data_IF_125978093394
#
_entry.id   IF_125978093394
#
_cell.length_a   1.000
_cell.length_b   1.000
_cell.length_c   1.000
_cell.angle_alpha   90.00
_cell.angle_beta   90.00
_cell.angle_gamma   90.00
#
_symmetry.space_group_name_H-M   'P 1'
#
loop_
_entity.id
_entity.type
_entity.pdbx_description
1 polymer ?
#
# COMPACT_ATOMS: atom_id res chain seq x y z
N UNK A 1 -29.65 -92.61 39.28
CA UNK A 1 -29.11 -91.09 39.21
C UNK A 1 -30.11 -90.13 38.50
N UNK A 2 -30.79 -90.31 37.62
CA UNK A 2 -31.84 -89.60 37.23
C UNK A 2 -32.96 -88.92 38.00
N UNK A 3 -33.40 -89.81 39.25
CA UNK A 3 -34.17 -89.01 40.28
C UNK A 3 -33.19 -87.94 41.08
N UNK A 4 -32.25 -88.06 41.23
CA UNK A 4 -31.52 -86.93 41.68
C UNK A 4 -31.48 -85.68 40.94
N UNK A 5 -30.80 -85.70 39.57
CA UNK A 5 -30.87 -84.42 38.67
C UNK A 5 -32.42 -83.86 38.78
N UNK A 6 -33.17 -84.59 38.97
CA UNK A 6 -34.67 -83.90 38.92
C UNK A 6 -35.13 -83.53 40.15
N UNK A 7 -34.46 -83.77 41.12
CA UNK A 7 -34.53 -83.24 42.54
C UNK A 7 -33.45 -81.87 42.45
N UNK A 8 -32.35 -81.67 41.35
CA UNK A 8 -31.67 -80.81 42.07
C UNK A 8 -31.62 -79.43 40.77
N UNK A 9 -32.73 -79.82 39.51
CA UNK A 9 -32.98 -78.95 39.11
C UNK A 9 -32.90 -77.68 39.46
N UNK A 10 -34.43 -77.46 39.79
CA UNK A 10 -34.61 -76.46 40.57
C UNK A 10 -34.04 -75.61 41.66
N UNK A 11 -33.47 -76.56 42.50
CA UNK A 11 -32.47 -75.78 43.16
C UNK A 11 -31.81 -74.37 42.47
N UNK A 12 -30.49 -75.55 41.18
CA UNK A 12 -30.06 -74.79 40.58
C UNK A 12 -30.18 -73.35 39.85
N UNK A 13 -31.89 -73.52 39.91
CA UNK A 13 -32.30 -72.81 38.96
C UNK A 13 -33.02 -71.03 40.22
N UNK A 14 -33.30 -71.67 41.14
CA UNK A 14 -33.44 -70.42 42.32
C UNK A 14 -32.27 -70.07 42.70
N UNK A 15 -30.94 -70.78 42.74
CA UNK A 15 -29.48 -70.16 43.02
C UNK A 15 -29.49 -69.27 42.73
N UNK A 16 -29.55 -69.29 40.48
CA UNK A 16 -29.10 -68.61 39.67
C UNK A 16 -29.95 -67.18 39.65
N UNK A 17 -31.64 -67.20 40.13
CA UNK A 17 -32.33 -66.34 39.88
C UNK A 17 -32.33 -65.26 41.13
N UNK A 18 -31.01 -65.79 42.78
CA UNK A 18 -31.29 -65.33 44.04
C UNK A 18 -29.73 -64.69 43.53
N UNK A 19 -29.13 -64.98 43.01
CA UNK A 19 -27.81 -64.35 42.77
C UNK A 19 -28.21 -63.62 41.37
N UNK A 20 -28.70 -63.39 40.87
CA UNK A 20 -28.96 -62.36 39.75
C UNK A 20 -30.25 -61.11 40.71
N UNK A 21 -30.77 -61.49 41.47
CA UNK A 21 -31.49 -61.07 42.29
C UNK A 21 -30.41 -60.00 43.49
N UNK A 22 -29.53 -60.42 43.78
CA UNK A 22 -28.35 -59.77 44.60
C UNK A 22 -27.61 -59.16 43.77
N UNK A 23 -27.41 -59.64 42.63
CA UNK A 23 -26.26 -58.75 41.71
C UNK A 23 -27.06 -57.19 41.47
N UNK A 24 -28.75 -57.21 41.22
CA UNK A 24 -29.00 -56.48 40.70
C UNK A 24 -29.28 -55.70 41.85
N UNK A 25 -29.55 -55.95 42.85
CA UNK A 25 -30.08 -55.03 44.19
C UNK A 25 -28.92 -54.45 44.92
N UNK A 26 -27.48 -55.22 44.91
CA UNK A 26 -26.46 -54.26 44.48
C UNK A 26 -25.90 -53.54 44.00
N UNK A 27 -26.30 -53.40 42.38
CA UNK A 27 -26.30 -52.74 41.39
C UNK A 27 -27.24 -51.41 41.95
N UNK A 28 -28.04 -51.96 42.13
CA UNK A 28 -29.56 -50.63 42.91
C UNK A 28 -28.88 -49.62 43.98
N UNK A 29 -28.49 -50.16 44.95
CA UNK A 29 -27.88 -49.84 45.94
C UNK A 29 -26.47 -49.34 45.76
N UNK A 30 -25.46 -49.61 45.13
CA UNK A 30 -24.47 -48.49 44.66
C UNK A 30 -24.88 -47.46 43.51
N UNK A 31 -26.26 -47.80 42.86
CA UNK A 31 -26.15 -46.27 42.24
C UNK A 31 -26.76 -45.27 42.76
N UNK A 32 -27.97 -45.70 44.12
CA UNK A 32 -28.52 -45.16 45.34
C UNK A 32 -27.32 -44.61 45.86
N UNK A 33 -26.45 -44.99 46.40
CA UNK A 33 -25.54 -44.42 47.29
C UNK A 33 -24.65 -43.77 46.60
N UNK A 34 -24.25 -43.98 45.03
CA UNK A 34 -23.63 -42.40 44.37
C UNK A 34 -24.68 -41.33 44.15
N UNK A 35 -25.99 -41.61 44.20
CA UNK A 35 -26.89 -40.37 44.06
C UNK A 35 -27.09 -39.87 45.58
N UNK A 36 -26.83 -40.31 46.27
CA UNK A 36 -26.92 -40.04 47.85
C UNK A 36 -25.76 -38.59 47.95
N UNK A 37 -24.31 -39.63 47.48
CA UNK A 37 -23.32 -38.82 47.83
C UNK A 37 -22.93 -37.48 47.02
N UNK A 38 -23.19 -37.84 45.82
CA UNK A 38 -23.50 -36.73 45.15
C UNK A 38 -24.58 -35.57 45.42
N UNK A 39 -25.76 -35.87 45.84
CA UNK A 39 -26.84 -34.86 46.45
C UNK A 39 -26.10 -34.55 47.56
N UNK A 40 -25.20 -35.03 48.42
CA UNK A 40 -24.92 -34.72 49.61
C UNK A 40 -23.03 -33.49 49.16
N UNK A 41 -22.73 -33.88 48.55
CA UNK A 41 -21.66 -32.61 47.59
C UNK A 41 -22.33 -31.90 47.20
N UNK A 42 -23.12 -32.21 46.59
CA UNK A 42 -23.98 -30.61 46.01
C UNK A 42 -24.85 -29.62 47.20
N UNK A 43 -25.17 -30.59 48.08
CA UNK A 43 -25.64 -29.64 49.26
C UNK A 43 -24.90 -29.07 50.37
N UNK A 44 -23.34 -29.27 49.88
CA UNK A 44 -22.30 -28.89 51.16
C UNK A 44 -21.48 -27.86 50.32
N UNK A 45 -21.42 -28.15 48.69
CA UNK A 45 -21.04 -26.99 47.84
C UNK A 45 -22.24 -26.25 48.24
N UNK A 46 -23.34 -25.96 47.84
CA UNK A 46 -24.16 -25.00 48.10
C UNK A 46 -23.82 -24.30 49.78
N UNK A 47 -23.74 -25.15 50.53
CA UNK A 47 -23.09 -24.51 51.77
C UNK A 47 -22.20 -23.66 52.33
N UNK A 48 -21.21 -24.33 51.59
CA UNK A 48 -20.38 -23.87 51.33
C UNK A 48 -19.89 -22.51 50.85
N UNK A 49 -20.75 -22.70 49.19
CA UNK A 49 -20.60 -21.20 48.45
C UNK A 49 -22.09 -20.24 49.59
N UNK A 50 -23.04 -20.26 49.96
CA UNK A 50 -23.37 -19.81 50.78
C UNK A 50 -23.42 -18.93 51.93
N UNK A 51 -22.08 -19.59 52.47
CA UNK A 51 -21.33 -19.05 53.49
C UNK A 51 -20.08 -18.27 53.03
N UNK A 52 -19.62 -18.40 51.83
CA UNK A 52 -18.56 -17.45 51.12
C UNK A 52 -19.58 -16.04 50.78
N UNK A 53 -21.37 -16.03 50.76
CA UNK A 53 -21.73 -14.99 49.93
C UNK A 53 -22.32 -14.50 51.71
N UNK A 54 -21.32 -14.04 52.39
CA UNK A 54 -21.97 -13.17 53.68
C UNK A 54 -21.80 -11.67 53.69
N UNK A 55 -22.90 -11.46 53.27
CA UNK A 55 -22.68 -9.57 52.71
C UNK A 55 -22.05 -8.92 54.08
N UNK A 56 -20.79 -8.71 53.22
CA UNK A 56 -19.42 -7.84 54.14
C UNK A 56 -20.27 -6.38 54.72
N UNK A 57 -20.92 -5.72 53.88
CA UNK A 57 -21.30 -4.61 54.15
C UNK A 57 -23.21 -4.83 54.32
N UNK A 58 -24.01 -4.12 54.70
CA UNK A 58 -25.45 -3.70 54.10
C UNK A 58 -25.08 -2.57 53.05
N UNK A 59 -26.15 -3.01 52.47
CA UNK A 59 -26.31 -1.61 51.22
C UNK A 59 -26.63 -0.50 52.45
N UNK A 60 -25.73 0.14 52.04
CA UNK A 60 -25.93 1.83 52.86
C UNK A 60 -26.35 2.68 51.91
N UNK A 61 -26.97 3.89 51.70
CA UNK A 61 -27.60 4.72 50.94
C UNK A 61 -26.25 5.80 51.03
N UNK A 62 -25.56 6.02 49.94
CA UNK A 62 -24.58 6.96 50.19
C UNK A 62 -25.04 8.50 50.84
N UNK A 63 -24.83 9.05 52.13
CA UNK A 63 -25.59 9.88 52.64
C UNK A 63 -24.94 11.50 52.00
N UNK A 64 -23.92 11.03 51.35
CA UNK A 64 -23.43 12.43 50.14
C UNK A 64 -23.36 12.28 48.62
N UNK A 65 -23.86 12.80 48.06
CA UNK A 65 -23.59 12.17 46.73
C UNK A 65 -21.82 12.45 46.08
N UNK A 66 -20.90 11.26 45.43
CA UNK A 66 -20.13 11.40 45.01
C UNK A 66 -19.79 12.93 44.04
N UNK A 67 -19.33 13.54 44.35
CA UNK A 67 -18.69 14.64 43.17
C UNK A 67 -17.94 13.97 41.92
N UNK A 68 -18.83 13.72 40.78
CA UNK A 68 -17.91 13.19 39.32
C UNK A 68 -16.87 13.95 39.27
N UNK A 69 -16.00 14.39 39.25
CA UNK A 69 -14.59 14.88 38.29
C UNK A 69 -15.61 14.81 37.07
N UNK A 70 -16.74 15.73 36.93
CA UNK A 70 -17.16 15.84 35.19
C UNK A 70 -16.45 16.26 34.29
N UNK A 71 -15.34 17.93 34.77
CA UNK A 71 -14.28 18.54 34.11
C UNK A 71 -13.48 17.03 33.49
N UNK A 72 -12.84 16.37 34.34
CA UNK A 72 -11.90 15.28 34.02
C UNK A 72 -12.71 14.50 33.16
N UNK A 73 -13.49 13.92 33.16
CA UNK A 73 -14.16 12.77 32.18
C UNK A 73 -14.71 13.80 30.72
N UNK A 74 -14.83 14.85 30.93
CA UNK A 74 -15.29 15.74 29.59
C UNK A 74 -13.51 15.80 28.99
N UNK A 75 -12.62 15.91 29.67
CA UNK A 75 -11.31 16.40 28.75
C UNK A 75 -10.85 15.08 28.38
N UNK A 76 -10.99 14.00 29.27
CA UNK A 76 -10.75 12.54 29.07
C UNK A 76 -11.07 12.07 27.23
N UNK A 77 -12.94 12.70 27.70
CA UNK A 77 -13.63 12.63 26.15
C UNK A 77 -12.95 13.20 25.07
N UNK A 78 -12.78 14.15 25.01
CA UNK A 78 -12.09 14.88 24.32
C UNK A 78 -11.16 14.62 24.25
N UNK A 79 -9.78 14.13 24.56
CA UNK A 79 -9.13 13.57 24.17
C UNK A 79 -8.65 11.97 23.82
N UNK A 80 -9.41 11.28 23.89
CA UNK A 80 -9.95 9.75 23.68
C UNK A 80 -10.70 10.10 22.29
N UNK A 81 -11.55 11.11 21.83
CA UNK A 81 -11.72 10.84 20.53
C UNK A 81 -11.12 11.76 19.08
N UNK A 82 -10.10 12.55 19.71
CA UNK A 82 -9.16 13.38 18.92
C UNK A 82 -8.17 12.01 18.71
N UNK A 83 -7.41 11.09 19.87
CA UNK A 83 -6.66 9.99 19.41
C UNK A 83 -7.23 8.61 18.63
N UNK A 84 -8.47 9.00 18.59
CA UNK A 84 -9.90 8.07 17.72
C UNK A 84 -9.80 8.24 15.94
N UNK A 85 -9.80 10.02 15.96
CA UNK A 85 -9.91 10.27 14.82
C UNK A 85 -7.89 10.11 14.06
N UNK A 86 -7.33 10.88 15.26
CA UNK A 86 -5.49 10.65 14.50
C UNK A 86 -5.37 9.22 13.84
N UNK A 87 -5.92 8.61 14.64
CA UNK A 87 -5.33 6.96 14.46
C UNK A 87 -6.34 6.46 12.88
N UNK A 88 -7.63 6.68 12.84
CA UNK A 88 -8.36 6.66 11.34
C UNK A 88 -7.39 7.29 10.61
N UNK A 89 -7.23 8.57 10.92
CA UNK A 89 -6.27 8.92 9.73
C UNK A 89 -4.90 8.15 9.36
N UNK A 90 -4.62 8.08 10.62
CA UNK A 90 -3.10 7.25 10.06
C UNK A 90 -3.26 6.14 9.44
N UNK A 91 -4.09 5.35 9.83
CA UNK A 91 -4.97 3.65 9.16
C UNK A 91 -5.66 3.67 7.19
N UNK A 92 -5.90 5.15 7.58
CA UNK A 92 -6.20 5.38 6.07
C UNK A 92 -5.08 5.81 5.27
N UNK A 93 -4.32 6.66 5.42
CA UNK A 93 -3.00 6.61 5.20
C UNK A 93 -1.69 5.62 4.95
N UNK A 94 -1.81 4.77 5.49
CA UNK A 94 -1.16 3.71 5.65
C UNK A 94 -2.10 2.36 4.43
N UNK A 95 -2.77 2.53 4.36
CA UNK A 95 -3.71 1.47 3.52
C UNK A 95 -3.84 2.69 1.83
N UNK A 96 -3.57 3.33 2.41
CA UNK A 96 -3.58 4.05 0.98
C UNK A 96 -2.19 3.76 0.03
N UNK A 97 -2.37 3.11 -1.39
CA UNK A 97 -1.51 2.72 -2.44
C UNK A 97 -1.19 3.91 -3.38
N UNK A 98 -1.62 4.68 -3.41
CA UNK A 98 -1.78 5.84 -4.67
C UNK A 98 -0.51 6.71 -4.67
N UNK A 99 -0.11 7.01 -5.89
CA UNK A 99 1.20 7.33 -6.49
C UNK A 99 1.24 9.06 -5.80
N UNK A 100 0.60 9.30 -5.08
CA UNK A 100 0.44 10.84 -4.35
C UNK A 100 1.20 12.18 -4.95
N UNK A 101 2.08 11.79 -3.92
CA UNK A 101 3.79 12.50 -4.04
C UNK A 101 5.03 11.52 -4.41
N UNK A 102 6.05 12.24 -5.27
CA UNK A 102 7.07 11.37 -5.38
C UNK A 102 7.78 10.86 -4.54
N UNK A 103 7.43 11.89 -3.28
CA UNK A 103 8.76 10.02 -2.27
C UNK A 103 7.66 9.01 -1.73
N UNK A 104 6.48 8.98 -2.10
CA UNK A 104 5.89 7.82 -1.80
C UNK A 104 5.70 6.98 -3.20
N UNK A 105 5.73 7.55 -3.80
CA UNK A 105 5.94 6.84 -5.53
C UNK A 105 7.48 6.28 -5.38
N UNK A 106 8.19 6.82 -4.80
CA UNK A 106 9.84 6.14 -4.91
C UNK A 106 9.87 5.08 -3.82
N UNK A 107 9.10 4.75 -2.98
CA UNK A 107 8.47 3.99 -1.50
C UNK A 107 8.10 2.89 -2.07
N UNK A 108 6.51 3.25 -2.95
CA UNK A 108 5.54 2.16 -3.01
C UNK A 108 6.18 0.85 -4.32
N UNK A 109 7.20 2.48 -5.28
CA UNK A 109 7.79 1.52 -6.57
C UNK A 109 8.64 1.35 -6.68
N UNK A 110 9.79 1.97 -5.56
CA UNK A 110 11.54 1.83 -5.79
C UNK A 110 11.73 2.39 -7.08
N UNK A 111 11.32 3.06 -7.71
CA UNK A 111 11.64 3.89 -8.72
C UNK A 111 12.07 5.66 -8.71
N UNK A 112 12.20 6.33 -9.28
CA UNK A 112 12.80 7.75 -9.28
C UNK A 112 11.81 8.07 -9.87
N UNK A 113 10.87 9.49 -9.17
CA UNK A 113 10.13 10.60 -10.45
C UNK A 113 11.11 11.64 -10.80
N UNK A 114 10.92 12.06 -11.90
CA UNK A 114 11.32 12.36 -12.87
C UNK A 114 10.74 13.97 -12.80
N UNK A 115 9.29 14.04 -12.41
CA UNK A 115 8.61 14.85 -12.87
C UNK A 115 7.05 14.78 -12.30
N UNK A 116 6.43 16.16 -11.91
CA UNK A 116 4.72 15.56 -11.74
C UNK A 116 4.35 16.71 -12.42
N UNK A 117 2.93 16.56 -12.94
CA UNK A 117 2.60 17.24 -14.31
C UNK A 117 0.89 17.67 -13.48
N UNK A 118 0.23 18.73 -13.64
CA UNK A 118 -1.47 18.89 -12.68
C UNK A 118 -2.06 18.36 -13.34
N UNK A 119 -3.32 17.97 -13.31
CA UNK A 119 -4.72 17.95 -13.71
C UNK A 119 -5.23 18.99 -14.49
N UNK A 120 -5.46 18.65 -15.75
CA UNK A 120 -5.77 19.51 -16.71
C UNK A 120 -7.20 20.16 -16.48
N UNK A 121 -7.78 19.64 -15.57
CA UNK A 121 -9.31 19.68 -14.78
C UNK A 121 -9.26 21.33 -13.97
N UNK A 122 -9.46 22.33 -14.87
CA UNK A 122 -9.90 23.81 -14.33
C UNK A 122 -9.67 23.92 -13.01
N UNK A 123 -11.14 23.19 -12.44
CA UNK A 123 -11.72 23.74 -11.37
C UNK A 123 -10.38 23.71 -9.81
N UNK A 124 -9.10 23.08 -9.81
CA UNK A 124 -8.56 22.61 -8.65
C UNK A 124 -7.46 23.80 -8.03
N UNK A 125 -7.38 24.31 -8.95
CA UNK A 125 -5.99 25.49 -9.29
C UNK A 125 -6.69 26.79 -9.62
N UNK A 126 -7.82 27.51 -8.83
CA UNK A 126 -8.58 28.64 -9.01
C UNK A 126 -8.13 29.60 -10.25
N UNK A 127 -7.95 28.64 -11.51
CA UNK A 127 -7.47 29.62 -12.41
C UNK A 127 -6.07 29.64 -13.48
N UNK A 128 -5.47 29.09 -12.29
CA UNK A 128 -4.08 29.11 -12.21
C UNK A 128 -3.32 27.75 -13.12
N UNK A 129 -4.31 27.36 -13.42
CA UNK A 129 -4.00 25.77 -14.23
C UNK A 129 -2.67 25.73 -15.51
N UNK A 130 -3.09 26.84 -15.97
CA UNK A 130 -1.93 27.44 -17.43
C UNK A 130 -0.61 27.55 -16.76
N UNK A 131 -0.17 28.53 -15.76
CA UNK A 131 1.17 28.53 -15.07
C UNK A 131 1.23 27.50 -14.56
N UNK A 132 0.54 26.92 -13.79
CA UNK A 132 1.19 24.98 -13.24
C UNK A 132 1.39 24.41 -14.83
N UNK A 133 0.78 24.17 -15.13
CA UNK A 133 1.12 23.12 -16.29
C UNK A 133 2.09 23.46 -16.72
N UNK A 134 2.59 24.83 -17.37
CA UNK A 134 3.74 25.46 -17.92
C UNK A 134 5.07 25.41 -17.00
N UNK A 135 5.36 25.37 -16.21
CA UNK A 135 6.31 25.40 -14.84
C UNK A 135 6.57 23.85 -15.13
N UNK A 136 5.48 23.15 -14.78
CA UNK A 136 5.71 21.55 -14.48
C UNK A 136 6.53 21.07 -16.08
N UNK A 137 5.41 21.52 -17.14
CA UNK A 137 6.68 21.43 -18.32
C UNK A 137 8.07 21.77 -18.77
N UNK A 138 7.74 23.29 -18.23
CA UNK A 138 9.46 24.03 -18.17
C UNK A 138 10.56 22.71 -17.31
N UNK A 139 10.05 22.31 -16.44
CA UNK A 139 10.86 21.44 -15.28
C UNK A 139 11.07 20.05 -16.01
N UNK A 140 9.97 19.28 -16.42
CA UNK A 140 10.05 17.99 -16.89
C UNK A 140 11.15 17.97 -17.84
N UNK A 141 11.04 18.67 -19.09
CA UNK A 141 11.76 19.33 -19.79
C UNK A 141 13.34 19.39 -20.18
N UNK A 142 13.19 20.29 -18.85
CA UNK A 142 14.74 20.49 -18.11
C UNK A 142 15.49 19.21 -17.58
N UNK A 143 14.88 18.83 -16.69
CA UNK A 143 15.14 17.07 -16.07
C UNK A 143 15.26 16.36 -17.60
N UNK A 144 14.55 16.08 -18.78
CA UNK A 144 15.13 14.82 -19.38
C UNK A 144 15.74 16.02 -20.54
N UNK A 145 16.30 16.77 -20.71
CA UNK A 145 17.59 17.49 -21.24
C UNK A 145 18.73 17.05 -20.26
N UNK A 146 18.92 16.74 -19.64
CA UNK A 146 19.90 16.31 -18.50
C UNK A 146 20.18 15.09 -18.67
N UNK A 147 19.80 14.10 -19.74
CA UNK A 147 20.10 12.75 -20.13
C UNK A 147 20.67 12.96 -21.35
N UNK A 148 20.73 14.46 -22.36
CA UNK A 148 21.39 14.25 -23.44
C UNK A 148 22.57 14.19 -23.42
N UNK A 149 23.59 14.58 -21.95
CA UNK A 149 24.66 14.34 -22.00
C UNK A 149 25.15 13.63 -21.53
N UNK A 150 24.40 11.80 -21.64
CA UNK A 150 24.60 10.56 -22.12
C UNK A 150 24.51 10.03 -23.79
N UNK A 151 24.22 11.01 -24.44
CA UNK A 151 23.94 10.74 -25.56
C UNK A 151 25.20 9.55 -26.20
N UNK A 152 24.89 8.28 -26.73
CA UNK A 152 25.60 7.26 -27.07
C UNK A 152 26.29 6.52 -27.71
N UNK A 153 25.65 7.91 -29.30
CA UNK A 153 25.93 8.23 -30.59
C UNK A 153 25.27 9.82 -31.27
N UNK A 154 25.93 9.81 -32.55
CA UNK A 154 25.79 11.15 -33.08
C UNK A 154 24.38 10.87 -33.93
N UNK A 155 23.04 10.81 -33.30
CA UNK A 155 22.06 10.49 -33.61
C UNK A 155 20.86 11.48 -33.09
N UNK A 156 19.27 10.74 -32.84
CA UNK A 156 18.48 11.27 -32.69
C UNK A 156 18.42 10.88 -30.86
N UNK A 157 17.98 11.81 -30.13
CA UNK A 157 17.97 11.62 -28.85
C UNK A 157 16.61 11.47 -28.26
N UNK A 158 15.84 9.95 -28.35
CA UNK A 158 15.00 9.38 -27.83
C UNK A 158 14.64 8.70 -26.48
N UNK A 159 13.37 9.27 -26.47
CA UNK A 159 12.84 9.68 -25.25
C UNK A 159 11.65 8.63 -25.13
N UNK A 160 11.37 7.44 -24.57
CA UNK A 160 10.47 5.97 -24.62
C UNK A 160 9.66 6.76 -23.45
N UNK A 161 8.24 7.08 -23.95
CA UNK A 161 7.36 7.16 -22.93
C UNK A 161 6.31 5.99 -23.30
N UNK A 162 6.02 5.13 -21.84
CA UNK A 162 5.09 3.99 -21.70
C UNK A 162 4.20 4.70 -20.71
N UNK A 163 2.79 3.50 -20.60
CA UNK A 163 2.37 3.47 -19.55
C UNK A 163 1.69 1.94 -19.06
N UNK A 164 1.19 2.29 -17.95
CA UNK A 164 0.75 0.88 -17.17
C UNK A 164 -0.73 0.58 -18.21
N UNK A 165 -1.59 1.61 -17.99
CA UNK A 165 -3.10 1.07 -18.27
C UNK A 165 -3.06 2.67 -19.50
N UNK A 166 -4.30 2.33 -20.18
CA UNK A 166 -5.17 3.25 -21.03
C UNK A 166 -5.45 4.62 -20.28
N UNK A 167 -5.62 4.52 -18.82
CA UNK A 167 -6.39 5.59 -18.39
C UNK A 167 -4.93 7.13 -18.02
N UNK A 168 -4.05 6.07 -19.02
CA UNK A 168 -2.66 7.20 -18.56
C UNK A 168 -2.48 8.67 -19.74
N UNK A 169 -2.03 9.97 -19.70
CA UNK A 169 -2.21 10.77 -20.07
C UNK A 169 -1.27 10.86 -21.09
N UNK A 170 -0.04 9.98 -21.46
CA UNK A 170 0.72 9.65 -22.08
C UNK A 170 1.00 10.59 -23.60
N UNK A 171 -0.29 10.89 -24.68
CA UNK A 171 -0.44 11.36 -25.60
C UNK A 171 -0.22 13.39 -24.89
N UNK A 172 -0.89 13.24 -23.80
CA UNK A 172 -1.08 14.97 -23.38
C UNK A 172 0.75 15.08 -23.13
N UNK A 173 1.03 14.53 -22.19
CA UNK A 173 2.48 14.43 -21.91
C UNK A 173 3.47 14.50 -22.38
N UNK A 174 3.56 13.88 -24.20
CA UNK A 174 4.70 14.08 -25.22
C UNK A 174 3.98 15.36 -25.80
N UNK A 175 2.79 15.91 -25.99
CA UNK A 175 2.44 16.98 -26.51
C UNK A 175 2.57 18.09 -25.90
N UNK A 176 2.67 17.69 -24.46
CA UNK A 176 3.57 19.15 -23.45
C UNK A 176 4.63 19.39 -23.81
N UNK A 177 5.68 18.49 -23.03
CA UNK A 177 7.16 18.42 -23.44
C UNK A 177 7.38 18.61 -24.92
N UNK A 178 7.17 18.27 -25.81
CA UNK A 178 6.93 18.13 -27.40
C UNK A 178 7.26 19.88 -27.74
N UNK A 179 5.79 20.14 -27.34
CA UNK A 179 5.21 21.83 -27.48
C UNK A 179 6.26 22.83 -26.72
N UNK A 180 6.77 22.20 -25.60
CA UNK A 180 7.97 23.50 -24.48
C UNK A 180 9.32 22.97 -25.33
N UNK A 181 9.73 22.45 -25.86
CA UNK A 181 10.84 21.61 -26.61
C UNK A 181 11.00 22.78 -27.88
N UNK A 182 9.74 23.08 -29.01
CA UNK A 182 10.09 23.36 -30.08
C UNK A 182 10.18 24.71 -29.33
N UNK A 183 9.34 25.21 -28.67
CA UNK A 183 9.41 26.96 -28.03
C UNK A 183 10.98 27.33 -28.10
N UNK A 184 11.94 26.16 -27.29
CA UNK A 184 12.88 26.36 -27.49
C UNK A 184 13.81 26.36 -28.53
N UNK A 185 13.92 25.95 -29.70
CA UNK A 185 14.01 26.02 -30.83
C UNK A 185 14.59 24.54 -31.30
N UNK A 186 14.15 23.68 -30.24
CA UNK A 186 15.23 22.05 -30.35
C UNK A 186 13.48 21.41 -31.68
N UNK A 187 14.47 20.82 -32.63
CA UNK A 187 13.57 19.85 -33.56
C UNK A 187 13.57 18.60 -32.70
N UNK A 188 12.36 18.96 -31.96
CA UNK A 188 11.67 17.51 -31.60
C UNK A 188 9.99 17.50 -31.95
N UNK A 189 10.32 15.93 -32.61
CA UNK A 189 8.54 15.49 -32.71
C UNK A 189 8.37 14.44 -31.99
N UNK A 190 7.28 13.89 -31.70
CA UNK A 190 6.21 13.67 -31.05
C UNK A 190 5.68 12.43 -32.07
N UNK A 191 5.53 10.99 -31.49
CA UNK A 191 5.18 10.26 -32.74
C UNK A 191 4.15 8.87 -31.20
N UNK A 192 2.88 8.66 -31.66
CA UNK A 192 2.44 7.75 -31.53
C UNK A 192 2.10 6.36 -31.62
N UNK A 193 1.60 5.36 -30.84
CA UNK A 193 1.53 4.34 -31.76
C UNK A 193 -0.34 4.55 -32.00
N UNK A 194 -0.78 3.45 -33.15
CA UNK A 194 -2.10 3.49 -33.83
C UNK A 194 -2.13 4.56 -34.86
N UNK A 195 -1.24 5.66 -34.65
CA UNK A 195 -1.18 6.84 -35.82
C UNK A 195 0.22 6.87 -36.72
N UNK A 196 0.96 6.93 -35.59
CA UNK A 196 2.40 6.95 -36.59
C UNK A 196 2.92 5.91 -36.79
N UNK A 197 2.60 4.62 -36.06
CA UNK A 197 3.26 3.34 -36.08
C UNK A 197 2.34 2.28 -35.27
N UNK A 198 2.38 0.93 -36.26
CA UNK A 198 1.61 -0.24 -35.46
C UNK A 198 2.07 -1.16 -34.76
N UNK A 199 1.94 -1.16 -33.77
CA UNK A 199 2.56 -2.46 -32.86
C UNK A 199 2.16 -3.84 -33.29
N UNK A 200 0.66 -4.34 -34.11
CA UNK A 200 1.14 -5.43 -34.71
C UNK A 200 2.02 -5.54 -35.66
N UNK A 201 2.67 -4.46 -35.97
CA UNK A 201 3.06 -5.01 -37.87
C UNK A 201 4.46 -5.83 -37.43
N UNK A 202 4.78 -6.58 -38.44
CA UNK A 202 6.01 -7.35 -38.34
C UNK A 202 7.54 -6.67 -37.77
N UNK A 203 7.14 -5.38 -38.85
CA UNK A 203 8.32 -4.14 -38.79
C UNK A 203 8.45 -3.59 -36.97
N UNK A 204 7.32 -3.36 -36.26
CA UNK A 204 7.53 -3.38 -34.96
C UNK A 204 8.22 -4.31 -33.94
N UNK A 205 7.76 -6.05 -34.29
CA UNK A 205 8.15 -6.70 -33.32
C UNK A 205 9.20 -7.01 -33.52
N UNK A 206 10.00 -7.18 -34.78
CA UNK A 206 11.12 -7.64 -34.79
C UNK A 206 11.98 -6.09 -35.01
N UNK A 207 11.38 -4.96 -34.57
CA UNK A 207 12.64 -3.50 -34.87
C UNK A 207 13.63 -3.80 -33.41
N UNK A 208 14.88 -3.58 -34.61
CA UNK A 208 16.20 -3.15 -33.38
C UNK A 208 16.65 -1.86 -32.77
N UNK A 209 15.88 -0.85 -33.86
CA UNK A 209 16.32 0.20 -33.90
C UNK A 209 14.84 0.70 -34.11
N UNK A 210 14.68 2.38 -33.66
CA UNK A 210 13.24 3.20 -34.44
C UNK A 210 13.17 3.35 -35.74
N UNK A 211 14.46 3.57 -36.18
CA UNK A 211 14.29 3.56 -38.02
C UNK A 211 13.71 2.17 -38.76
N UNK A 212 13.32 1.44 -38.14
CA UNK A 212 13.02 -0.16 -38.59
C UNK A 212 11.95 0.08 -38.66
N UNK A 213 10.76 0.89 -38.11
CA UNK A 213 9.37 1.24 -38.05
C UNK A 213 9.48 2.40 -38.69
N UNK A 214 10.00 3.79 -38.36
CA UNK A 214 9.51 5.08 -38.23
C UNK A 214 10.72 5.87 -38.95
N UNK A 215 10.34 6.22 -40.56
CA UNK A 215 11.24 7.22 -40.86
C UNK A 215 11.78 8.62 -40.30
N UNK A 216 13.17 8.79 -39.91
CA UNK A 216 13.50 10.56 -39.79
C UNK A 216 13.34 11.36 -40.75
N UNK A 217 12.91 12.47 -40.03
CA UNK A 217 12.91 13.68 -41.14
C UNK A 217 13.93 14.66 -40.46
N UNK A 218 15.15 14.38 -39.96
CA UNK A 218 15.93 14.74 -39.71
C UNK A 218 16.20 16.02 -38.08
N UNK A 219 15.00 15.05 -37.08
CA UNK A 219 14.48 15.77 -35.55
C UNK A 219 16.02 15.23 -34.76
N UNK A 220 16.00 16.16 -33.90
CA UNK A 220 17.36 15.66 -32.92
C UNK A 220 16.15 15.06 -32.37
N UNK A 221 15.78 15.49 -31.51
CA UNK A 221 14.46 14.75 -30.50
C UNK A 221 13.55 13.68 -30.69
N UNK A 222 13.57 12.65 -30.26
CA UNK A 222 12.09 12.05 -30.70
C UNK A 222 11.67 11.68 -29.50
N UNK A 223 9.86 11.60 -28.74
CA UNK A 223 9.31 11.37 -27.87
C UNK A 223 8.81 10.48 -28.45
N UNK A 224 8.31 8.86 -28.09
CA UNK A 224 8.17 7.78 -29.01
C UNK A 224 6.91 7.37 -27.78
N UNK A 225 5.58 7.65 -28.03
CA UNK A 225 4.66 6.73 -27.15
C UNK A 225 4.52 5.59 -27.41
N UNK A 226 4.57 4.51 -26.73
CA UNK A 226 3.94 3.46 -26.88
C UNK A 226 2.60 2.80 -26.20
N UNK A 227 2.04 1.44 -26.58
CA UNK A 227 0.69 1.74 -25.88
C UNK A 227 0.77 0.97 -24.81
N UNK A 228 0.33 1.21 -23.59
CA UNK A 228 0.27 0.60 -22.38
C UNK A 228 0.66 -0.83 -22.15
N UNK A 229 1.33 -0.80 -20.80
CA UNK A 229 2.58 -2.01 -20.98
C UNK A 229 1.41 -3.23 -20.82
N UNK A 230 0.19 -3.19 -20.31
CA UNK A 230 -0.78 -3.97 -20.21
C UNK A 230 -1.24 -4.75 -20.90
N UNK A 231 -0.99 -4.09 -22.56
CA UNK A 231 -1.90 -4.52 -23.52
C UNK A 231 -0.72 -4.87 -24.90
N UNK A 232 0.25 -4.50 -24.25
CA UNK A 232 1.41 -4.78 -25.47
C UNK A 232 3.22 -4.66 -24.89
N UNK A 233 4.06 -5.94 -25.05
CA UNK A 233 5.06 -5.61 -24.80
C UNK A 233 6.27 -5.11 -25.28
N UNK A 234 7.00 -3.98 -25.25
CA UNK A 234 7.60 -3.45 -25.85
C UNK A 234 9.18 -4.28 -26.18
N UNK A 235 9.38 -4.46 -27.76
CA UNK A 235 11.10 -4.80 -27.82
C UNK A 235 12.02 -4.49 -26.97
N UNK A 236 12.99 -5.30 -26.85
CA UNK A 236 14.14 -4.76 -25.59
C UNK A 236 14.79 -4.02 -26.19
N UNK A 237 15.13 -4.01 -27.65
CA UNK A 237 16.49 -3.70 -28.25
C UNK A 237 15.24 -2.27 -28.87
N UNK A 238 14.10 -1.34 -28.71
CA UNK A 238 14.04 -0.34 -28.82
C UNK A 238 14.18 0.34 -27.30
N UNK A 239 13.91 -0.32 -26.10
CA UNK A 239 14.13 0.08 -24.29
C UNK A 239 15.66 0.66 -24.22
N UNK A 240 16.47 -0.23 -25.20
CA UNK A 240 17.83 -0.08 -25.62
C UNK A 240 18.69 0.88 -26.03
N UNK A 241 17.71 1.31 -27.31
CA UNK A 241 17.86 1.95 -28.07
C UNK A 241 18.06 4.12 -27.91
N UNK A 242 16.78 3.61 -26.98
CA UNK A 242 16.50 4.91 -26.16
C UNK A 242 17.63 5.32 -24.88
N UNK A 243 17.36 7.10 -24.82
CA UNK A 243 18.21 7.70 -24.16
C UNK A 243 17.61 7.99 -22.87
N UNK A 244 15.97 7.98 -22.63
CA UNK A 244 15.26 7.91 -21.69
C UNK A 244 14.25 6.72 -21.70
N UNK A 245 13.80 6.41 -20.48
CA UNK A 245 12.31 5.62 -20.26
C UNK A 245 11.80 5.98 -19.47
N UNK A 246 10.24 6.70 -19.43
CA UNK A 246 9.71 7.44 -18.82
C UNK A 246 8.28 6.49 -18.66
N UNK A 247 8.07 6.19 -17.42
CA UNK A 247 6.62 5.48 -17.12
C UNK A 247 6.14 6.65 -16.94
N UNK A 248 4.76 7.03 -17.70
CA UNK A 248 3.93 8.00 -17.11
C UNK A 248 2.49 7.37 -15.69
N UNK A 249 2.50 8.01 -14.94
CA UNK A 249 1.55 7.35 -14.22
C UNK A 249 0.80 8.41 -13.45
N UNK A 250 -0.55 8.01 -13.33
CA UNK A 250 -1.30 8.79 -12.25
C UNK A 250 -1.12 8.84 -10.85
N UNK A 251 -1.17 10.20 -10.88
CA UNK A 251 -0.82 10.45 -9.02
C UNK A 251 -2.23 9.93 -8.02
N UNK A 252 -3.38 9.57 -8.97
CA UNK A 252 -4.49 9.06 -8.78
C UNK A 252 -4.68 7.54 -8.95
N UNK A 253 -3.73 6.92 -9.02
CA UNK A 253 -3.81 5.41 -9.03
C UNK A 253 -3.14 4.59 -7.82
N UNK A 254 -3.90 3.88 -7.77
CA UNK A 254 -3.65 3.18 -6.73
C UNK A 254 -2.84 1.51 -7.25
N UNK A 255 -1.38 1.53 -6.70
CA UNK A 255 -0.30 0.58 -7.08
C UNK A 255 -0.54 -0.49 -6.67
N UNK A 256 -0.70 -1.55 -7.84
CA UNK A 256 -1.25 -2.81 -7.56
C UNK A 256 -0.11 -4.00 -7.86
N UNK A 257 -0.43 -5.22 -7.21
CA UNK A 257 1.01 -6.19 -7.54
C UNK A 257 0.79 -6.37 -8.85
N UNK A 258 -0.32 -6.44 -9.78
CA UNK A 258 0.28 -6.51 -11.29
C UNK A 258 0.99 -5.13 -11.76
N UNK A 259 0.28 -3.88 -11.65
CA UNK A 259 1.77 -2.90 -12.02
C UNK A 259 3.11 -3.38 -11.39
N UNK A 260 2.92 -3.50 -10.11
CA UNK A 260 4.92 -3.64 -9.94
C UNK A 260 5.07 -5.26 -11.07
N UNK A 261 4.35 -5.94 -11.16
CA UNK A 261 4.64 -7.14 -12.29
C UNK A 261 5.30 -6.35 -13.81
N UNK A 262 4.47 -5.93 -14.09
CA UNK A 262 5.11 -5.44 -15.71
C UNK A 262 6.23 -4.66 -15.25
N UNK A 263 5.91 -3.59 -14.50
CA UNK A 263 7.19 -2.83 -14.57
C UNK A 263 8.58 -3.57 -13.86
N UNK A 264 8.27 -4.97 -13.11
CA UNK A 264 9.57 -6.14 -13.04
C UNK A 264 9.95 -6.43 -14.24
N UNK A 265 9.12 -6.90 -15.06
CA UNK A 265 9.17 -7.24 -16.74
C UNK A 265 10.24 -6.75 -17.54
N UNK A 266 9.83 -5.03 -17.46
CA UNK A 266 10.07 -3.97 -18.12
C UNK A 266 11.45 -4.27 -17.69
N UNK A 267 11.85 -3.63 -16.36
CA UNK A 267 13.33 -3.99 -15.84
C UNK A 267 14.17 -4.97 -15.90
N UNK A 268 13.78 -6.07 -15.80
CA UNK A 268 14.64 -7.48 -16.66
C UNK A 268 14.74 -7.25 -18.27
N UNK A 269 13.74 -6.55 -18.92
CA UNK A 269 14.06 -6.83 -20.28
C UNK A 269 15.55 -4.84 -20.54
N UNK A 270 15.20 -4.38 -19.37
CA UNK A 270 16.11 -3.47 -19.59
C UNK A 270 17.82 -3.72 -19.18
N UNK A 271 17.72 -4.95 -18.35
CA UNK A 271 18.98 -5.85 -17.94
C UNK A 271 19.70 -4.40 -17.08
N UNK A 272 20.81 -4.60 -17.42
CA UNK A 272 22.20 -3.91 -16.63
C UNK A 272 22.27 -2.84 -17.61
N UNK A 273 21.33 -2.01 -18.18
CA UNK A 273 21.60 -1.30 -19.20
C UNK A 273 21.60 0.34 -18.84
N UNK A 274 22.77 1.39 -18.77
CA UNK A 274 22.56 2.95 -18.46
C UNK A 274 21.33 3.85 -18.32
N UNK A 275 20.60 2.59 -19.47
CA UNK A 275 19.47 3.94 -19.93
C UNK A 275 18.54 4.09 -18.52
N UNK A 276 18.06 5.41 -18.12
CA UNK A 276 17.77 5.52 -16.89
C UNK A 276 15.52 5.18 -17.27
N UNK A 277 15.55 4.82 -16.67
CA UNK A 277 13.80 4.20 -16.18
C UNK A 277 13.32 5.29 -15.28
N UNK A 278 12.35 5.96 -15.54
CA UNK A 278 12.17 7.06 -14.77
C UNK A 278 10.12 7.01 -14.45
N UNK A 279 9.68 7.68 -13.44
CA UNK A 279 8.09 7.64 -13.46
C UNK A 279 7.86 9.53 -13.51
N UNK A 280 6.88 9.66 -14.65
CA UNK A 280 6.27 11.15 -14.37
C UNK A 280 4.95 10.86 -14.36
N UNK A 281 4.81 11.39 -13.13
CA UNK A 281 3.22 11.92 -12.15
C UNK A 281 2.53 12.43 -13.34
N UNK A 282 1.53 12.26 -13.80
CA UNK A 282 0.00 12.82 -14.19
C UNK A 282 -1.10 12.95 -13.18
N UNK A 283 -2.03 13.69 -13.38
CA UNK A 283 -2.92 14.15 -12.40
C UNK A 283 -2.82 14.27 -11.13
N UNK A 284 -1.22 14.90 -10.68
CA UNK A 284 -0.40 15.49 -9.52
C UNK A 284 -1.51 16.43 -8.57
N UNK A 285 -1.29 16.12 -7.64
CA UNK A 285 -1.79 17.39 -6.26
C UNK A 285 -0.48 18.63 -6.45
N UNK A 286 -0.91 19.66 -6.00
CA UNK A 286 -0.07 20.49 -5.93
C UNK A 286 1.26 20.70 -5.32
N UNK A 287 0.98 19.95 -4.06
CA UNK A 287 2.15 19.98 -3.29
C UNK A 287 3.49 18.79 -4.58
N UNK A 288 3.11 17.96 -4.97
CA UNK A 288 3.40 16.79 -5.76
C UNK A 288 3.92 17.67 -6.89
N UNK A 289 3.53 18.48 -7.60
CA UNK A 289 4.01 19.18 -8.44
C UNK A 289 4.89 20.77 -7.72
N UNK A 290 5.08 21.17 -6.53
CA UNK A 290 5.86 21.99 -6.03
C UNK A 290 6.87 21.40 -5.65
N UNK A 291 6.96 19.79 -5.47
CA UNK A 291 8.15 19.65 -5.22
C UNK A 291 9.56 19.69 -6.21
N UNK A 292 8.64 19.53 -7.08
CA UNK A 292 9.66 19.25 -8.37
C UNK A 292 9.91 21.36 -8.78
N UNK A 293 9.06 22.21 -9.03
CA UNK A 293 8.78 23.31 -9.27
C UNK A 293 9.18 23.91 -7.98
N UNK A 294 8.95 23.96 -6.87
CA UNK A 294 9.07 24.56 -6.05
C UNK A 294 7.94 25.81 -5.88
N UNK A 295 7.33 26.03 -4.75
CA UNK A 295 6.84 27.03 -4.47
C UNK A 295 6.00 27.74 -5.85
N UNK A 296 4.53 27.76 -6.30
CA UNK A 296 3.65 28.44 -6.81
C UNK A 296 2.63 29.06 -6.77
N UNK A 297 2.20 30.04 -7.27
CA UNK A 297 1.29 31.03 -6.66
C UNK A 297 0.23 30.43 -6.39
N UNK A 298 -0.88 30.97 -5.90
CA UNK A 298 -0.67 32.48 -4.88
C UNK A 298 0.31 32.49 -4.12
N UNK A 299 1.03 33.40 -3.64
CA UNK A 299 2.28 33.48 -2.55
C UNK A 299 0.99 33.87 -1.16
N UNK A 300 0.65 33.31 -0.58
CA UNK A 300 -0.01 33.34 0.56
C UNK A 300 0.95 33.01 1.93
N UNK A 301 0.29 34.29 2.90
CA UNK A 301 1.17 33.38 4.47
C UNK A 301 1.28 31.62 4.82
N UNK A 302 0.01 31.53 4.87
CA UNK A 302 -0.92 30.34 5.45
C UNK A 302 -0.09 29.04 4.27
N UNK A 303 0.07 29.51 2.72
CA UNK A 303 0.53 28.56 2.03
C UNK A 303 2.08 28.40 2.04
N UNK A 304 3.20 29.52 2.34
CA UNK A 304 4.10 29.21 2.84
C UNK A 304 4.84 28.95 3.77
N UNK A 305 3.30 28.70 5.00
CA UNK A 305 4.00 27.93 6.38
C UNK A 305 3.80 26.44 5.81
N UNK A 306 2.58 26.12 5.09
CA UNK A 306 1.61 24.88 4.73
C UNK A 306 3.31 24.08 3.48
N UNK A 307 3.79 24.75 2.87
CA UNK A 307 4.89 24.54 2.10
C UNK A 307 6.24 24.12 2.65
N UNK A 308 6.41 25.16 3.41
CA UNK A 308 7.58 24.86 4.35
C UNK A 308 7.80 23.89 5.42
N UNK A 309 6.30 23.64 5.98
CA UNK A 309 6.06 22.22 6.56
C UNK A 309 6.10 21.28 6.06
N UNK A 310 5.69 20.68 5.05
CA UNK A 310 5.77 19.62 3.57
C UNK A 310 7.15 19.77 3.21
N UNK A 311 8.05 20.27 2.94
CA UNK A 311 9.98 19.83 3.10
C UNK A 311 10.05 19.74 4.12
N UNK A 312 9.76 19.86 5.83
CA UNK A 312 10.04 19.14 6.47
C UNK A 312 9.95 17.24 6.98
N UNK A 313 10.87 16.71 6.08
CA UNK A 313 10.69 15.39 6.04
C UNK A 313 11.62 14.80 7.48
N UNK A 314 10.45 14.61 8.33
CA UNK A 314 10.86 14.76 9.71
C UNK A 314 11.22 13.20 9.77
N UNK A 315 11.39 12.24 8.89
CA UNK A 315 11.50 10.47 8.64
C UNK A 315 13.19 10.70 8.61
N UNK A 316 13.78 11.09 7.92
CA UNK A 316 15.14 11.17 7.09
C UNK A 316 16.15 11.40 8.38
N UNK A 317 15.96 12.84 8.78
CA UNK A 317 16.85 13.42 10.37
C UNK A 317 16.34 12.30 11.54
N UNK A 318 15.39 11.81 11.56
CA UNK A 318 15.05 11.05 13.00
C UNK A 318 16.21 9.10 12.88
N UNK A 319 15.93 8.82 11.75
CA UNK A 319 16.18 7.54 11.10
C UNK A 319 17.77 7.63 11.41
N UNK A 320 18.75 9.00 10.94
CA UNK A 320 19.63 8.88 10.83
C UNK A 320 20.27 9.48 12.09
N UNK A 321 19.79 9.95 12.88
CA UNK A 321 20.21 10.62 14.76
C UNK A 321 20.28 9.34 15.11
N UNK A 322 19.39 8.28 14.94
CA UNK A 322 19.30 6.72 15.65
C UNK A 322 20.51 5.87 15.03
N UNK A 323 20.43 6.10 13.98
CA UNK A 323 21.67 4.69 13.19
C UNK A 323 23.04 5.64 13.83
N UNK A 324 23.36 6.75 14.21
CA UNK A 324 24.58 7.61 14.61
C UNK A 324 24.66 7.59 16.08
N UNK A 325 23.59 7.61 16.79
CA UNK A 325 23.63 7.29 18.40
C UNK A 325 24.05 5.69 18.62
N UNK A 326 23.35 4.55 18.00
CA UNK A 326 23.64 3.33 18.13
C UNK A 326 25.27 3.12 17.87
N UNK A 327 25.96 3.70 16.53
CA UNK A 327 26.91 3.45 16.51
C UNK A 327 28.05 3.76 17.63
N UNK A 328 27.99 5.13 18.47
CA UNK A 328 28.89 5.58 19.26
C UNK A 328 28.38 4.65 20.75
N UNK A 329 27.30 4.02 21.41
CA UNK A 329 27.27 3.29 22.08
C UNK A 329 27.94 2.07 21.67
N UNK A 330 28.07 1.49 20.52
CA UNK A 330 28.74 0.69 20.18
C UNK A 330 30.44 0.26 20.34
N UNK A 331 30.58 1.79 19.87
CA UNK A 331 32.10 2.09 20.16
C UNK A 331 32.93 2.40 21.23
N UNK A 332 31.86 2.82 22.34
CA UNK A 332 32.29 2.67 23.84
C UNK A 332 32.33 1.69 24.64
N UNK A 333 31.76 0.77 23.96
CA UNK A 333 31.64 -0.81 25.23
C UNK A 333 32.96 -2.11 24.74
N UNK A 334 33.66 -1.36 23.57
CA UNK A 334 34.97 -2.49 22.85
C UNK A 334 36.63 -1.78 23.17
N UNK A 335 36.51 -0.41 24.17
CA UNK A 335 36.81 -0.27 24.96
C UNK A 335 37.26 -0.96 26.56
#
# INVERSE_FOLDING_TARGET
LNERYVFFAPVGTTIKQKERMINFTERNYLTVLHSYNEALLRKKNLEMTSATLKVLNEPTYPISPHSTNRKQIVIAACIGSFLIIVALLLLIEMLDRTLRDAGRTKRVTGYKVIGAVPSLSASRYGGLTKTYVQHSASELTNSLLRFLDKRKSPGVFIINLFSINEDSDEETIGNLVCGYMQSRMLNTRFITHGVDFNTNSTQYLLAKNITDFYTLQGEDILIVAYPPLSESSIPSALLHDANANILIASANHGWKTFDKQLCDQLMVQLGTTDVPFRICLTNAGRGAVEDFTGQLPPYTLLRKIGYHLSQLSLTEKIIFNFKNKTKEVEDEDDE
#
